data_IF_517786051127
#
_entry.id   IF_517786051127
#
_cell.length_a   1.000
_cell.length_b   1.000
_cell.length_c   1.000
_cell.angle_alpha   90.00
_cell.angle_beta   90.00
_cell.angle_gamma   90.00
#
_symmetry.space_group_name_H-M   'P 1'
#
loop_
_entity.id
_entity.type
_entity.pdbx_description
1 polymer ?
2 polymer ?
3 non-polymer ?
4 non-polymer ?
5 non-polymer ?
6 non-polymer ?
7 non-polymer ?
8 water ?
#
# COMPACT_ATOMS: atom_id res chain seq x y z
N UNK A 1 0.41 29.20 -12.26
CA UNK A 1 0.50 28.18 -11.18
C UNK A 1 1.40 27.05 -11.61
N UNK A 2 2.09 26.52 -10.62
CA UNK A 2 3.04 25.42 -10.80
C UNK A 2 2.77 24.29 -9.83
N UNK A 3 2.99 23.10 -10.36
CA UNK A 3 2.57 21.86 -9.69
C UNK A 3 3.31 21.57 -8.40
N UNK A 4 4.52 22.10 -8.35
CA UNK A 4 5.46 21.80 -7.25
C UNK A 4 5.08 22.56 -6.00
N UNK A 5 4.34 23.62 -6.24
CA UNK A 5 3.82 24.48 -5.20
C UNK A 5 2.34 24.28 -5.00
N UNK A 6 2.01 23.84 -3.80
CA UNK A 6 0.62 23.76 -3.34
C UNK A 6 -0.17 22.81 -4.20
N UNK A 7 0.59 21.97 -4.89
CA UNK A 7 0.06 20.93 -5.80
C UNK A 7 -0.61 21.54 -7.01
N UNK A 8 -0.24 22.78 -7.23
CA UNK A 8 -0.74 23.55 -8.37
C UNK A 8 -2.18 23.91 -8.20
N UNK A 9 -2.61 23.67 -6.99
CA UNK A 9 -3.98 23.96 -6.52
C UNK A 9 -4.90 22.78 -6.75
N UNK A 10 -4.34 21.80 -7.42
CA UNK A 10 -5.05 20.55 -7.79
C UNK A 10 -5.38 19.70 -6.56
N UNK A 11 -6.55 19.10 -6.60
CA UNK A 11 -7.00 18.20 -5.53
C UNK A 11 -6.21 16.91 -5.60
N UNK A 12 -5.92 16.55 -6.83
CA UNK A 12 -5.22 15.29 -7.18
C UNK A 12 -3.95 15.52 -7.97
N UNK A 13 -4.00 15.13 -9.22
CA UNK A 13 -2.81 15.15 -10.10
C UNK A 13 -2.68 16.43 -10.89
N UNK A 14 -1.43 16.78 -11.12
CA UNK A 14 -1.04 18.07 -11.73
C UNK A 14 0.02 17.93 -12.80
N UNK A 15 -0.25 18.62 -13.90
CA UNK A 15 0.65 18.74 -15.05
C UNK A 15 0.92 20.16 -15.45
N UNK A 16 2.21 20.45 -15.49
CA UNK A 16 2.75 21.73 -15.99
C UNK A 16 2.78 21.70 -17.51
N UNK A 17 2.44 22.85 -18.05
CA UNK A 17 2.44 23.07 -19.49
C UNK A 17 3.22 24.29 -19.90
N UNK A 18 3.50 24.30 -21.18
CA UNK A 18 4.27 25.37 -21.83
C UNK A 18 3.53 26.68 -21.72
N UNK A 19 4.14 27.51 -20.91
CA UNK A 19 3.62 28.82 -20.55
C UNK A 19 3.29 28.83 -19.09
N UNK A 20 2.42 29.77 -18.76
CA UNK A 20 1.88 29.89 -17.40
C UNK A 20 0.66 29.04 -17.31
N UNK A 21 0.81 27.86 -17.91
CA UNK A 21 -0.27 26.84 -18.01
C UNK A 21 -0.10 25.63 -17.11
N UNK A 22 -1.25 25.25 -16.58
CA UNK A 22 -1.40 24.10 -15.68
C UNK A 22 -2.70 23.38 -15.91
N UNK A 23 -2.57 22.06 -15.93
CA UNK A 23 -3.72 21.15 -16.01
C UNK A 23 -3.74 20.18 -14.84
N UNK A 24 -4.87 20.20 -14.17
CA UNK A 24 -5.20 19.25 -13.12
C UNK A 24 -5.90 18.06 -13.73
N UNK A 25 -5.67 16.94 -13.08
CA UNK A 25 -6.31 15.68 -13.47
C UNK A 25 -6.74 14.88 -12.26
N UNK A 26 -7.59 13.93 -12.58
CA UNK A 26 -8.20 13.05 -11.58
C UNK A 26 -7.99 11.59 -11.94
N UNK A 27 -7.88 10.83 -10.87
CA UNK A 27 -7.75 9.37 -10.92
C UNK A 27 -8.99 8.79 -11.58
N UNK A 28 -8.81 7.60 -12.11
CA UNK A 28 -9.93 6.84 -12.68
C UNK A 28 -10.97 6.72 -11.58
N UNK A 29 -12.22 6.89 -11.98
CA UNK A 29 -13.37 6.83 -11.07
C UNK A 29 -13.72 8.17 -10.47
N UNK A 30 -13.03 9.16 -11.00
CA UNK A 30 -13.26 10.58 -10.69
C UNK A 30 -13.28 11.40 -11.96
N UNK A 31 -13.99 12.51 -11.83
CA UNK A 31 -14.02 13.56 -12.86
C UNK A 31 -13.71 14.93 -12.27
N UNK A 32 -13.06 15.72 -13.09
CA UNK A 32 -12.63 17.10 -12.80
C UNK A 32 -13.80 18.04 -12.94
N UNK A 33 -13.95 18.86 -11.93
CA UNK A 33 -15.01 19.88 -11.91
C UNK A 33 -14.57 21.10 -12.68
N UNK A 34 -15.55 21.95 -12.91
CA UNK A 34 -15.37 23.15 -13.77
C UNK A 34 -14.45 24.19 -13.15
N UNK A 35 -14.13 23.99 -11.88
CA UNK A 35 -13.15 24.85 -11.16
C UNK A 35 -11.73 24.52 -11.61
N UNK A 36 -11.66 23.41 -12.31
CA UNK A 36 -10.43 22.94 -12.95
C UNK A 36 -9.43 22.34 -11.99
N UNK A 37 -9.87 22.17 -10.76
CA UNK A 37 -8.99 21.64 -9.66
C UNK A 37 -9.53 20.47 -8.86
N UNK A 38 -10.84 20.46 -8.71
CA UNK A 38 -11.54 19.50 -7.84
C UNK A 38 -11.92 18.24 -8.58
N UNK A 39 -11.88 17.16 -7.82
CA UNK A 39 -12.26 15.82 -8.29
C UNK A 39 -13.45 15.30 -7.53
N UNK A 40 -14.41 14.81 -8.28
CA UNK A 40 -15.63 14.21 -7.73
C UNK A 40 -15.80 12.76 -8.22
N UNK A 41 -16.23 11.85 -7.33
CA UNK A 41 -16.41 10.46 -7.79
C UNK A 41 -17.48 10.30 -8.85
N UNK A 42 -17.21 9.34 -9.72
CA UNK A 42 -18.10 8.99 -10.84
C UNK A 42 -18.61 7.57 -10.74
N UNK A 43 -18.08 6.90 -9.75
CA UNK A 43 -18.45 5.52 -9.42
C UNK A 43 -18.75 5.37 -7.95
N UNK A 44 -19.31 4.21 -7.66
CA UNK A 44 -19.83 3.92 -6.32
C UNK A 44 -18.71 3.79 -5.31
N UNK A 45 -17.65 3.17 -5.78
CA UNK A 45 -16.51 2.81 -4.92
C UNK A 45 -15.18 3.30 -5.49
N UNK A 46 -14.98 4.63 -5.48
CA UNK A 46 -13.72 5.15 -5.94
C UNK A 46 -12.60 4.82 -4.98
N UNK A 47 -11.42 4.74 -5.54
CA UNK A 47 -10.22 4.45 -4.74
C UNK A 47 -10.02 5.52 -3.69
N UNK A 48 -9.53 5.06 -2.55
CA UNK A 48 -9.01 5.94 -1.50
C UNK A 48 -10.04 6.65 -0.68
N UNK A 49 -11.26 6.20 -0.87
CA UNK A 49 -12.41 6.64 -0.06
C UNK A 49 -12.99 5.48 0.71
N UNK A 50 -13.37 5.79 1.95
CA UNK A 50 -13.90 4.83 2.94
C UNK A 50 -15.43 4.93 3.08
N UNK A 51 -16.16 4.02 2.44
CA UNK A 51 -17.61 4.16 2.31
C UNK A 51 -18.37 4.43 3.58
N UNK A 52 -17.99 3.74 4.64
CA UNK A 52 -18.77 3.79 5.89
C UNK A 52 -18.64 5.15 6.54
N UNK A 53 -17.55 5.81 6.16
CA UNK A 53 -17.23 7.16 6.65
C UNK A 53 -17.83 8.23 5.75
N UNK A 54 -17.83 7.95 4.47
CA UNK A 54 -18.40 8.86 3.47
C UNK A 54 -19.89 8.98 3.69
N UNK A 55 -20.45 7.85 4.06
CA UNK A 55 -21.89 7.72 4.36
C UNK A 55 -22.22 8.40 5.68
N UNK A 56 -21.28 8.23 6.59
CA UNK A 56 -21.41 8.70 7.98
C UNK A 56 -21.62 10.20 8.01
N UNK A 57 -21.17 10.83 6.94
CA UNK A 57 -21.20 12.30 6.80
C UNK A 57 -22.06 12.80 5.65
N UNK A 58 -22.64 11.83 4.95
CA UNK A 58 -23.54 12.12 3.83
C UNK A 58 -24.89 12.61 4.34
N UNK B 1 1.40 -4.97 14.31
CA UNK B 1 1.40 -3.57 14.73
C UNK B 1 1.52 -3.46 16.23
N UNK B 2 2.54 -2.70 16.60
CA UNK B 2 2.85 -2.36 17.98
C UNK B 2 2.44 -0.93 18.30
N UNK B 3 1.57 -0.83 19.29
CA UNK B 3 1.21 0.44 19.90
C UNK B 3 0.14 1.21 19.17
N UNK B 4 -0.57 0.46 18.36
CA UNK B 4 -1.72 0.98 17.59
C UNK B 4 -3.05 0.67 18.22
N UNK B 5 -4.04 0.67 17.36
CA UNK B 5 -5.41 0.36 17.73
C UNK B 5 -6.06 -0.49 16.67
N UNK B 6 -7.19 -1.03 17.06
CA UNK B 6 -8.01 -1.79 16.12
C UNK B 6 -8.48 -0.80 15.06
N UNK B 7 -8.29 -1.20 13.82
CA UNK B 7 -8.92 -0.47 12.70
C UNK B 7 -10.40 -0.83 12.66
N UNK B 8 -11.29 0.15 12.93
CA UNK B 8 -12.69 -0.23 12.91
C UNK B 8 -13.07 -0.88 11.59
N UNK B 9 -13.79 -1.96 11.72
CA UNK B 9 -14.23 -2.74 10.55
C UNK B 9 -14.75 -1.85 9.44
N UNK B 10 -14.05 -1.93 8.32
CA UNK B 10 -14.44 -1.25 7.08
C UNK B 10 -13.69 0.03 6.83
N UNK B 11 -12.89 0.40 7.83
CA UNK B 11 -12.14 1.67 7.76
C UNK B 11 -10.76 1.48 7.18
N UNK B 12 -10.44 0.22 6.96
CA UNK B 12 -9.18 -0.17 6.29
C UNK B 12 -9.47 -1.08 5.09
N UNK B 13 -10.33 -0.63 4.16
CA UNK B 13 -10.96 -1.58 3.25
C UNK B 13 -10.07 -2.08 2.11
N UNK B 14 -8.91 -1.50 2.03
CA UNK B 14 -7.88 -1.85 1.01
C UNK B 14 -6.88 -2.87 1.51
N UNK B 15 -6.98 -3.14 2.79
CA UNK B 15 -6.08 -4.10 3.45
C UNK B 15 -6.36 -5.50 2.95
N UNK B 16 -5.27 -6.17 2.61
CA UNK B 16 -5.26 -7.57 2.20
C UNK B 16 -4.53 -8.48 3.18
N UNK B 17 -5.10 -9.64 3.35
CA UNK B 17 -4.44 -10.75 4.06
C UNK B 17 -4.05 -11.83 3.07
N UNK B 18 -2.77 -12.15 3.09
CA UNK B 18 -2.21 -13.24 2.29
C UNK B 18 -2.02 -14.47 3.15
N UNK B 19 -2.50 -15.56 2.59
CA UNK B 19 -2.42 -16.89 3.20
C UNK B 19 -1.67 -17.84 2.31
N UNK B 20 -0.96 -18.74 2.97
CA UNK B 20 -0.39 -19.91 2.30
C UNK B 20 -0.69 -21.17 3.11
N UNK B 21 -1.39 -22.07 2.45
CA UNK B 21 -1.90 -23.28 3.09
C UNK B 21 -2.73 -22.98 4.34
N UNK B 22 -3.39 -21.85 4.22
CA UNK B 22 -4.37 -21.37 5.20
C UNK B 22 -3.77 -20.60 6.35
N UNK B 23 -2.45 -20.58 6.33
CA UNK B 23 -1.65 -19.86 7.34
C UNK B 23 -1.31 -18.45 6.88
N UNK B 24 -1.34 -17.55 7.85
CA UNK B 24 -0.99 -16.13 7.66
C UNK B 24 0.42 -16.02 7.12
N UNK B 25 0.53 -15.35 5.98
CA UNK B 25 1.83 -15.13 5.31
C UNK B 25 2.33 -13.71 5.47
N UNK B 26 1.46 -12.83 5.05
CA UNK B 26 1.75 -11.40 4.92
C UNK B 26 0.52 -10.58 4.70
N UNK B 27 0.75 -9.28 4.73
CA UNK B 27 -0.23 -8.30 4.30
C UNK B 27 -0.08 -7.90 2.85
N UNK B 28 -1.04 -7.12 2.43
CA UNK B 28 -1.07 -6.51 1.08
C UNK B 28 -2.02 -5.35 0.95
N UNK B 29 -1.92 -4.71 -0.20
CA UNK B 29 -2.78 -3.56 -0.55
C UNK B 29 -3.47 -3.71 -1.89
N UNK B 30 -4.79 -3.63 -1.84
CA UNK B 30 -5.64 -3.62 -3.06
C UNK B 30 -5.50 -2.26 -3.73
N UNK B 31 -5.16 -2.25 -5.02
CA UNK B 31 -5.07 -0.98 -5.78
C UNK B 31 -6.01 -0.89 -6.99
N UNK B 32 -6.55 -2.06 -7.29
CA UNK B 32 -7.58 -2.26 -8.33
C UNK B 32 -8.26 -3.59 -8.04
N UNK B 33 -9.27 -3.92 -8.82
CA UNK B 33 -10.07 -5.14 -8.54
C UNK B 33 -9.34 -6.47 -8.69
N UNK B 34 -8.24 -6.43 -9.43
CA UNK B 34 -7.43 -7.64 -9.67
C UNK B 34 -5.96 -7.52 -9.26
N UNK B 35 -5.60 -6.35 -8.77
CA UNK B 35 -4.20 -6.06 -8.39
C UNK B 35 -3.98 -5.71 -6.93
N UNK B 36 -2.99 -6.40 -6.40
CA UNK B 36 -2.53 -6.27 -5.02
C UNK B 36 -1.03 -6.02 -4.99
N UNK B 37 -0.66 -5.07 -4.16
CA UNK B 37 0.74 -4.76 -3.88
C UNK B 37 1.12 -5.31 -2.52
N UNK B 38 2.27 -5.97 -2.52
CA UNK B 38 2.84 -6.56 -1.29
C UNK B 38 4.35 -6.36 -1.29
N UNK B 39 5.01 -7.18 -0.48
CA UNK B 39 6.48 -7.14 -0.32
C UNK B 39 7.10 -8.40 -0.90
N UNK B 40 8.18 -8.20 -1.62
CA UNK B 40 8.85 -9.31 -2.31
C UNK B 40 9.23 -10.45 -1.37
N UNK B 41 9.72 -10.09 -0.20
CA UNK B 41 10.35 -11.09 0.70
C UNK B 41 9.34 -12.11 1.17
N UNK B 42 8.08 -11.75 1.04
CA UNK B 42 6.97 -12.59 1.51
C UNK B 42 6.96 -13.89 0.75
N UNK B 43 7.63 -13.85 -0.39
CA UNK B 43 7.57 -14.94 -1.36
C UNK B 43 8.88 -15.65 -1.55
N UNK B 44 9.81 -15.32 -0.67
CA UNK B 44 11.18 -15.87 -0.74
C UNK B 44 11.22 -17.40 -0.68
N UNK B 45 10.38 -17.93 0.18
CA UNK B 45 10.47 -19.33 0.60
C UNK B 45 9.30 -20.15 0.08
N UNK B 46 8.54 -19.52 -0.78
CA UNK B 46 7.34 -20.16 -1.31
C UNK B 46 7.73 -21.37 -2.12
N UNK B 47 7.15 -22.47 -1.72
CA UNK B 47 7.45 -23.78 -2.32
C UNK B 47 6.45 -24.11 -3.40
N UNK B 48 5.20 -24.09 -2.97
CA UNK B 48 4.04 -24.34 -3.84
C UNK B 48 3.20 -23.12 -4.13
N UNK B 49 3.53 -22.48 -5.23
CA UNK B 49 2.91 -21.21 -5.63
C UNK B 49 1.41 -21.27 -5.81
N UNK B 50 0.91 -22.48 -5.90
CA UNK B 50 -0.51 -22.72 -6.27
C UNK B 50 -1.47 -22.64 -5.11
N UNK B 51 -0.92 -22.43 -3.93
CA UNK B 51 -1.71 -22.41 -2.69
C UNK B 51 -1.72 -21.07 -2.01
N UNK B 52 -1.42 -20.06 -2.80
CA UNK B 52 -1.43 -18.66 -2.36
C UNK B 52 -2.81 -18.05 -2.52
N UNK B 53 -3.28 -17.50 -1.42
CA UNK B 53 -4.62 -16.91 -1.34
C UNK B 53 -4.56 -15.50 -0.79
N UNK B 54 -5.32 -14.64 -1.44
CA UNK B 54 -5.54 -13.26 -1.00
C UNK B 54 -6.95 -13.11 -0.50
N UNK B 55 -7.06 -12.52 0.68
CA UNK B 55 -8.36 -12.23 1.30
C UNK B 55 -8.57 -10.74 1.50
N UNK B 56 -9.70 -10.31 0.95
CA UNK B 56 -10.22 -8.95 1.08
C UNK B 56 -11.41 -8.93 2.01
N UNK B 57 -11.59 -7.80 2.65
CA UNK B 57 -12.76 -7.55 3.51
C UNK B 57 -12.66 -8.26 4.85
N UNK B 58 -11.43 -8.68 5.12
CA UNK B 58 -11.11 -9.35 6.39
C UNK B 58 -11.00 -8.32 7.51
N UNK B 59 -11.35 -8.78 8.70
CA UNK B 59 -11.28 -7.95 9.91
C UNK B 59 -10.86 -8.73 11.13
N UNK B 60 -11.79 -9.57 11.55
CA UNK B 60 -11.59 -10.50 12.70
C UNK B 60 -11.38 -11.92 12.23
N UNK B 61 -10.18 -12.40 12.48
CA UNK B 61 -9.70 -13.67 11.93
C UNK B 61 -10.37 -14.88 12.56
N UNK B 62 -11.09 -14.61 13.63
CA UNK B 62 -11.69 -15.67 14.46
C UNK B 62 -13.06 -16.08 13.96
N UNK B 63 -13.59 -15.24 13.10
CA UNK B 63 -14.96 -15.42 12.60
C UNK B 63 -15.09 -15.14 11.12
N UNK B 64 -16.18 -15.65 10.61
CA UNK B 64 -16.62 -15.41 9.24
C UNK B 64 -17.89 -14.60 9.34
N UNK B 65 -17.90 -13.44 8.70
CA UNK B 65 -19.08 -12.54 8.76
C UNK B 65 -19.71 -12.26 7.41
N UNK B 66 -19.06 -12.80 6.40
CA UNK B 66 -19.60 -12.83 5.04
C UNK B 66 -19.18 -11.70 4.15
N UNK B 67 -18.39 -10.81 4.73
CA UNK B 67 -17.84 -9.65 3.98
C UNK B 67 -16.52 -9.99 3.32
N UNK B 68 -15.98 -11.12 3.75
CA UNK B 68 -14.69 -11.63 3.26
C UNK B 68 -14.80 -12.13 1.84
N UNK B 69 -13.74 -11.88 1.10
CA UNK B 69 -13.58 -12.36 -0.28
C UNK B 69 -12.20 -12.88 -0.51
N UNK B 70 -12.17 -14.16 -0.85
CA UNK B 70 -10.94 -14.89 -1.12
C UNK B 70 -10.73 -15.15 -2.60
N UNK B 71 -9.51 -14.92 -3.00
CA UNK B 71 -9.04 -15.13 -4.37
C UNK B 71 -7.69 -15.78 -4.38
N UNK B 72 -7.54 -16.70 -5.31
CA UNK B 72 -6.23 -17.28 -5.66
C UNK B 72 -5.37 -16.24 -6.35
N UNK B 73 -4.11 -16.31 -6.03
CA UNK B 73 -3.09 -15.46 -6.64
C UNK B 73 -2.55 -16.16 -7.86
N UNK B 74 -2.72 -15.47 -8.99
CA UNK B 74 -2.40 -15.99 -10.33
C UNK B 74 -0.98 -15.67 -10.76
N UNK B 75 -0.50 -14.56 -10.22
CA UNK B 75 0.83 -14.05 -10.55
C UNK B 75 1.43 -13.26 -9.41
N UNK B 76 2.70 -13.51 -9.20
CA UNK B 76 3.54 -12.71 -8.29
C UNK B 76 4.70 -12.16 -9.09
N UNK B 77 4.72 -10.86 -9.19
CA UNK B 77 5.74 -10.12 -9.96
C UNK B 77 6.64 -9.35 -9.02
N UNK B 78 7.93 -9.64 -9.15
CA UNK B 78 8.94 -8.96 -8.35
C UNK B 78 10.04 -8.33 -9.22
N UNK B 79 10.63 -7.23 -8.75
CA UNK B 79 11.63 -6.58 -9.59
C UNK B 79 12.90 -7.37 -9.66
N UNK B 80 13.54 -7.20 -10.79
CA UNK B 80 14.76 -7.95 -11.12
C UNK B 80 15.85 -7.68 -10.11
N UNK B 81 15.72 -6.51 -9.52
CA UNK B 81 16.77 -5.93 -8.69
C UNK B 81 16.72 -6.38 -7.25
N UNK B 82 15.61 -7.04 -6.96
CA UNK B 82 15.36 -7.58 -5.61
C UNK B 82 16.15 -8.86 -5.40
N UNK B 83 16.82 -8.89 -4.27
CA UNK B 83 17.60 -10.04 -3.84
C UNK B 83 16.97 -10.71 -2.63
N UNK B 84 16.59 -11.99 -2.76
CA UNK B 84 15.95 -12.63 -1.62
C UNK B 84 16.73 -12.54 -0.35
N UNK B 85 15.96 -12.24 0.68
CA UNK B 85 16.45 -12.22 2.06
C UNK B 85 16.99 -10.88 2.46
N UNK B 86 16.78 -9.93 1.57
CA UNK B 86 17.16 -8.52 1.79
C UNK B 86 15.98 -7.58 1.76
N UNK B 87 16.30 -6.29 1.82
CA UNK B 87 15.29 -5.21 2.02
C UNK B 87 15.10 -4.26 0.86
N UNK B 88 16.16 -4.08 0.08
CA UNK B 88 16.09 -3.17 -1.08
C UNK B 88 15.17 -3.76 -2.14
N UNK B 89 14.36 -2.88 -2.68
CA UNK B 89 13.39 -3.21 -3.73
C UNK B 89 12.38 -4.25 -3.25
N UNK B 90 12.03 -4.13 -1.98
CA UNK B 90 11.08 -5.05 -1.32
C UNK B 90 9.64 -4.73 -1.66
N UNK B 91 9.30 -5.14 -2.87
CA UNK B 91 7.98 -4.91 -3.47
C UNK B 91 7.57 -6.03 -4.41
N UNK B 92 6.28 -6.28 -4.39
CA UNK B 92 5.65 -7.30 -5.26
C UNK B 92 4.29 -6.86 -5.72
N UNK B 93 4.02 -7.21 -6.96
CA UNK B 93 2.72 -6.99 -7.60
C UNK B 93 2.07 -8.32 -7.91
N UNK B 94 0.89 -8.46 -7.34
CA UNK B 94 0.07 -9.66 -7.41
C UNK B 94 -1.19 -9.48 -8.22
N UNK B 95 -1.34 -10.41 -9.14
CA UNK B 95 -2.52 -10.53 -9.99
C UNK B 95 -3.43 -11.61 -9.44
N UNK B 96 -4.65 -11.23 -9.16
CA UNK B 96 -5.67 -12.13 -8.65
C UNK B 96 -6.27 -12.89 -9.82
N UNK B 97 -6.67 -14.11 -9.52
CA UNK B 97 -7.21 -15.04 -10.52
C UNK B 97 -8.56 -14.57 -11.06
N UNK B 98 -9.27 -13.90 -10.18
CA UNK B 98 -10.59 -13.34 -10.44
C UNK B 98 -10.74 -12.02 -9.68
N UNK B 99 -11.40 -11.02 -10.27
CA UNK B 99 -11.48 -9.77 -9.52
C UNK B 99 -12.31 -9.93 -8.27
N UNK B 100 -11.94 -9.14 -7.28
CA UNK B 100 -12.79 -8.92 -6.10
C UNK B 100 -13.91 -7.99 -6.52
N UNK B 101 -14.99 -8.08 -5.78
CA UNK B 101 -16.16 -7.22 -5.94
C UNK B 101 -16.07 -6.09 -4.96
N UNK B 102 -16.13 -4.88 -5.48
CA UNK B 102 -16.07 -3.69 -4.63
C UNK B 102 -17.36 -3.59 -3.84
N UNK B 103 -17.16 -3.37 -2.56
CA UNK B 103 -18.23 -3.22 -1.57
C UNK B 103 -17.82 -2.20 -0.52
N UNK B 104 -18.70 -2.00 0.45
CA UNK B 104 -18.39 -1.05 1.53
C UNK B 104 -17.13 -1.48 2.27
N UNK B 105 -16.83 -2.77 2.14
CA UNK B 105 -15.76 -3.40 2.96
C UNK B 105 -14.54 -3.78 2.17
N UNK B 106 -14.67 -3.55 0.89
CA UNK B 106 -13.60 -3.84 -0.09
C UNK B 106 -13.49 -2.74 -1.12
N UNK B 107 -12.43 -1.98 -0.97
CA UNK B 107 -12.14 -0.78 -1.76
C UNK B 107 -10.64 -0.65 -2.03
N UNK B 108 -10.25 -0.28 -3.25
CA UNK B 108 -8.83 -0.09 -3.49
C UNK B 108 -8.31 1.23 -2.98
N UNK B 109 -7.05 1.19 -2.60
CA UNK B 109 -6.26 2.40 -2.33
C UNK B 109 -5.74 2.94 -3.65
N UNK B 110 -5.75 4.25 -3.79
CA UNK B 110 -5.25 4.89 -5.01
C UNK B 110 -3.73 4.78 -5.08
N UNK B 111 -3.28 4.25 -6.20
CA UNK B 111 -1.87 4.31 -6.55
C UNK B 111 -1.63 5.67 -7.19
N UNK B 112 -0.80 6.52 -6.57
CA UNK B 112 -0.68 7.86 -7.11
C UNK B 112 0.27 7.96 -8.26
N UNK B 113 0.12 9.03 -8.99
CA UNK B 113 1.16 9.44 -9.96
C UNK B 113 2.41 9.74 -9.20
N UNK B 114 3.51 9.51 -9.89
CA UNK B 114 4.85 9.65 -9.30
C UNK B 114 5.09 11.06 -8.82
N UNK B 115 4.86 11.98 -9.73
CA UNK B 115 5.09 13.42 -9.47
C UNK B 115 4.35 13.87 -8.23
N UNK B 116 3.08 13.54 -8.23
CA UNK B 116 2.17 13.87 -7.12
C UNK B 116 2.72 13.30 -5.82
N UNK B 117 3.19 12.08 -5.92
CA UNK B 117 3.68 11.34 -4.75
C UNK B 117 4.93 11.96 -4.19
N UNK B 118 5.75 12.41 -5.11
CA UNK B 118 7.09 12.93 -4.79
C UNK B 118 7.05 14.38 -4.31
N UNK B 119 6.18 15.12 -4.95
CA UNK B 119 6.07 16.57 -4.73
C UNK B 119 5.15 16.95 -3.58
N UNK B 120 4.20 16.07 -3.30
CA UNK B 120 3.12 16.41 -2.36
C UNK B 120 2.97 15.42 -1.22
N UNK B 121 2.75 14.18 -1.60
CA UNK B 121 2.45 13.11 -0.62
C UNK B 121 3.61 12.88 0.33
N UNK B 122 4.79 13.08 -0.22
CA UNK B 122 6.04 12.77 0.48
C UNK B 122 6.27 13.71 1.65
N UNK B 123 5.47 14.76 1.65
CA UNK B 123 5.58 15.86 2.65
C UNK B 123 4.44 15.89 3.63
N UNK B 124 3.55 14.95 3.46
CA UNK B 124 2.49 14.72 4.43
C UNK B 124 3.16 13.96 5.58
N UNK B 125 3.07 14.52 6.77
CA UNK B 125 3.85 14.01 7.90
C UNK B 125 3.46 12.61 8.28
N UNK B 126 2.18 12.51 8.61
CA UNK B 126 1.57 11.28 9.14
C UNK B 126 0.81 10.48 8.11
N UNK B 127 1.04 9.19 8.23
CA UNK B 127 0.41 8.14 7.44
C UNK B 127 0.11 6.93 8.29
N UNK B 128 -0.83 6.15 7.79
CA UNK B 128 -1.32 4.93 8.47
C UNK B 128 -0.68 3.66 7.93
N UNK B 129 -0.27 2.85 8.90
CA UNK B 129 0.22 1.47 8.65
C UNK B 129 -0.65 0.46 9.38
N UNK B 130 -0.89 -0.65 8.71
CA UNK B 130 -1.84 -1.65 9.21
C UNK B 130 -1.48 -3.09 8.92
N UNK B 131 -2.02 -3.92 9.80
CA UNK B 131 -1.93 -5.38 9.65
C UNK B 131 -2.33 -6.18 10.86
N UNK B 132 -2.20 -7.47 10.65
CA UNK B 132 -2.55 -8.51 11.65
C UNK B 132 -1.29 -9.09 12.25
N UNK B 133 -0.26 -8.27 12.21
CA UNK B 133 1.05 -8.64 12.74
C UNK B 133 1.11 -8.72 14.24
N UNK B 134 2.31 -9.02 14.70
CA UNK B 134 2.62 -9.09 16.14
C UNK B 134 2.31 -7.76 16.81
N UNK B 135 1.67 -7.90 17.95
CA UNK B 135 1.25 -6.76 18.79
C UNK B 135 2.40 -6.25 19.64
N UNK B 136 3.39 -7.11 19.69
CA UNK B 136 4.65 -6.89 20.43
C UNK B 136 5.81 -7.58 19.77
N UNK B 137 6.97 -6.99 19.95
CA UNK B 137 8.21 -7.68 19.60
C UNK B 137 8.21 -8.98 20.39
N UNK B 138 8.35 -10.07 19.67
CA UNK B 138 8.37 -11.44 20.23
C UNK B 138 7.04 -11.85 20.85
N UNK B 139 6.01 -11.20 20.34
CA UNK B 139 4.64 -11.44 20.78
C UNK B 139 3.78 -12.14 19.78
N UNK B 140 2.58 -12.41 20.25
CA UNK B 140 1.50 -13.00 19.43
C UNK B 140 0.92 -11.98 18.45
N UNK B 141 0.50 -12.52 17.33
CA UNK B 141 -0.17 -11.74 16.27
C UNK B 141 -1.60 -11.41 16.68
N UNK B 142 -2.11 -10.42 15.98
CA UNK B 142 -3.45 -9.85 16.20
C UNK B 142 -4.54 -10.67 15.53
N UNK B 143 -5.66 -10.76 16.21
CA UNK B 143 -6.87 -11.40 15.66
C UNK B 143 -7.72 -10.38 14.90
N UNK B 144 -7.62 -9.16 15.35
CA UNK B 144 -8.30 -8.01 14.70
C UNK B 144 -7.29 -7.11 14.01
N UNK B 145 -7.70 -6.61 12.86
CA UNK B 145 -6.87 -5.68 12.07
C UNK B 145 -6.52 -4.45 12.88
N UNK B 146 -5.23 -4.22 12.97
CA UNK B 146 -4.67 -3.07 13.69
C UNK B 146 -4.12 -2.02 12.74
N UNK B 147 -4.15 -0.81 13.25
CA UNK B 147 -3.68 0.36 12.53
C UNK B 147 -2.95 1.34 13.43
N UNK B 148 -2.00 2.00 12.80
CA UNK B 148 -1.03 2.90 13.46
C UNK B 148 -0.65 4.10 12.61
N UNK B 149 -0.77 5.25 13.24
CA UNK B 149 -0.34 6.54 12.65
C UNK B 149 1.12 6.71 12.95
N UNK B 150 1.90 6.88 11.88
CA UNK B 150 3.36 7.07 11.96
C UNK B 150 3.86 8.28 11.16
N UNK B 151 4.83 9.03 11.72
CA UNK B 151 5.37 10.15 10.99
C UNK B 151 6.57 9.76 10.19
N UNK B 152 6.63 10.40 9.04
CA UNK B 152 7.69 10.18 8.07
C UNK B 152 8.82 11.14 8.34
N UNK B 153 10.00 10.58 8.18
CA UNK B 153 11.26 11.31 8.31
C UNK B 153 12.03 11.30 7.00
N UNK B 154 12.59 12.46 6.70
CA UNK B 154 13.58 12.59 5.61
C UNK B 154 14.77 11.74 6.00
N UNK B 155 15.37 11.12 5.00
CA UNK B 155 16.34 10.06 5.23
C UNK B 155 17.55 10.56 6.01
N UNK B 156 17.90 11.80 5.74
CA UNK B 156 19.04 12.43 6.41
C UNK B 156 18.76 12.52 7.89
N UNK B 157 17.54 12.91 8.18
CA UNK B 157 17.08 13.13 9.57
C UNK B 157 16.97 11.80 10.30
N UNK B 158 16.60 10.79 9.53
CA UNK B 158 16.39 9.45 10.06
C UNK B 158 17.69 8.91 10.59
N UNK B 159 18.69 9.07 9.75
CA UNK B 159 20.04 8.54 9.98
C UNK B 159 20.67 9.20 11.19
N UNK B 160 20.37 10.48 11.30
CA UNK B 160 20.89 11.31 12.38
C UNK B 160 20.29 10.88 13.72
N UNK B 161 19.00 10.59 13.64
CA UNK B 161 18.15 10.35 14.82
C UNK B 161 18.22 8.92 15.32
N UNK B 162 18.90 8.14 14.52
CA UNK B 162 19.01 6.69 14.76
C UNK B 162 20.28 6.34 15.50
N UNK B 163 20.12 5.35 16.37
CA UNK B 163 21.20 4.82 17.19
C UNK B 163 20.76 3.73 18.16
N UNK B 168 23.95 -2.45 10.75
CA UNK B 168 22.72 -1.65 10.70
C UNK B 168 22.13 -1.61 9.29
N UNK B 169 20.88 -1.19 9.19
CA UNK B 169 20.23 -1.13 7.89
C UNK B 169 20.66 0.09 7.11
N UNK B 170 20.98 -0.15 5.85
CA UNK B 170 21.32 0.92 4.94
C UNK B 170 20.06 1.43 4.27
N UNK B 171 19.88 2.74 4.34
CA UNK B 171 18.70 3.38 3.79
C UNK B 171 18.99 3.90 2.40
N UNK B 172 18.34 3.25 1.45
CA UNK B 172 18.47 3.60 0.05
C UNK B 172 17.35 4.51 -0.37
N UNK B 173 17.49 4.92 -1.62
CA UNK B 173 16.57 5.90 -2.22
C UNK B 173 15.24 5.23 -2.50
N UNK B 174 15.26 3.92 -2.29
CA UNK B 174 14.09 3.05 -2.55
C UNK B 174 13.34 2.74 -1.29
N UNK B 175 13.78 3.43 -0.26
CA UNK B 175 13.21 3.31 1.08
C UNK B 175 12.94 4.67 1.70
N UNK B 176 12.13 4.60 2.73
CA UNK B 176 11.99 5.72 3.68
C UNK B 176 11.68 5.25 5.07
N UNK B 177 12.01 6.14 5.98
CA UNK B 177 11.79 5.97 7.42
C UNK B 177 10.48 6.55 7.86
N UNK B 178 9.86 5.83 8.76
CA UNK B 178 8.65 6.28 9.47
C UNK B 178 8.47 5.57 10.80
N UNK B 179 7.97 6.36 11.72
CA UNK B 179 7.65 5.89 13.07
C UNK B 179 8.29 6.66 14.20
N UNK B 180 8.71 5.87 15.16
CA UNK B 180 9.24 6.36 16.45
C UNK B 180 10.45 5.57 16.90
N UNK B 181 11.28 6.27 17.64
CA UNK B 181 12.57 5.74 18.13
C UNK B 181 12.54 5.33 19.58
N UNK B 182 11.38 5.43 20.18
CA UNK B 182 11.21 5.23 21.64
C UNK B 182 10.71 3.85 21.99
N UNK B 183 10.56 3.07 20.94
CA UNK B 183 10.25 1.64 21.06
C UNK B 183 8.82 1.31 21.43
N UNK B 184 7.96 2.29 21.19
CA UNK B 184 6.55 2.22 21.61
C UNK B 184 5.60 1.85 20.50
N UNK B 185 6.04 2.19 19.31
CA UNK B 185 5.18 2.16 18.10
C UNK B 185 5.92 1.82 16.82
N UNK B 186 5.41 0.77 16.21
CA UNK B 186 6.00 0.23 14.98
C UNK B 186 5.10 -0.78 14.31
N UNK B 187 5.41 -1.04 13.07
CA UNK B 187 4.94 -2.25 12.41
C UNK B 187 5.90 -3.35 12.78
N UNK B 188 5.44 -4.55 12.55
CA UNK B 188 6.09 -5.75 13.11
C UNK B 188 5.91 -6.97 12.25
N UNK B 189 6.60 -8.01 12.65
CA UNK B 189 6.51 -9.28 11.94
C UNK B 189 5.05 -9.67 11.83
N UNK B 190 4.68 -9.99 10.60
CA UNK B 190 3.31 -10.38 10.27
C UNK B 190 2.58 -9.31 9.51
N UNK B 191 3.17 -8.13 9.53
CA UNK B 191 2.58 -6.92 8.89
C UNK B 191 3.14 -6.68 7.50
N UNK B 192 4.25 -7.34 7.24
CA UNK B 192 4.99 -7.08 6.00
C UNK B 192 4.04 -7.19 4.83
N UNK B 193 4.21 -6.24 3.93
CA UNK B 193 3.51 -6.19 2.65
C UNK B 193 2.28 -5.31 2.70
N UNK B 194 1.94 -4.96 3.92
CA UNK B 194 0.80 -4.09 4.19
C UNK B 194 1.03 -2.65 3.75
N UNK B 195 -0.03 -1.84 3.75
CA UNK B 195 0.03 -0.45 3.34
C UNK B 195 0.50 0.54 4.36
N UNK B 196 1.24 1.46 3.79
CA UNK B 196 1.54 2.77 4.35
C UNK B 196 0.79 3.75 3.47
N UNK B 197 -0.30 4.22 4.05
CA UNK B 197 -1.33 4.99 3.35
C UNK B 197 -1.38 6.42 3.83
N UNK B 198 -1.45 7.30 2.85
CA UNK B 198 -1.35 8.75 3.08
C UNK B 198 -2.56 9.49 2.54
N UNK B 199 -3.11 10.29 3.44
CA UNK B 199 -4.27 11.13 3.18
C UNK B 199 -3.87 12.48 2.62
N UNK B 200 -4.58 12.85 1.58
CA UNK B 200 -4.50 14.19 0.99
C UNK B 200 -5.80 14.64 0.35
N UNK B 201 -6.27 15.72 0.92
CA UNK B 201 -7.49 16.41 0.47
C UNK B 201 -8.64 15.46 0.19
N UNK B 202 -8.86 14.60 1.15
CA UNK B 202 -10.06 13.77 1.25
C UNK B 202 -9.95 12.39 0.66
N UNK B 203 -8.75 12.11 0.21
CA UNK B 203 -8.42 10.83 -0.45
C UNK B 203 -7.12 10.24 0.02
N UNK B 204 -7.13 8.92 0.05
CA UNK B 204 -6.00 8.08 0.50
C UNK B 204 -5.23 7.42 -0.64
N UNK B 205 -3.93 7.46 -0.46
CA UNK B 205 -2.94 6.97 -1.44
C UNK B 205 -1.89 6.05 -0.86
N UNK B 206 -1.41 5.18 -1.72
CA UNK B 206 -0.31 4.26 -1.38
C UNK B 206 1.04 4.92 -1.56
N UNK B 207 1.73 5.04 -0.43
CA UNK B 207 3.07 5.66 -0.38
C UNK B 207 4.17 4.73 0.08
N UNK B 208 3.76 3.72 0.81
CA UNK B 208 4.72 2.76 1.33
C UNK B 208 4.20 1.36 1.47
N UNK B 209 5.16 0.47 1.56
CA UNK B 209 4.95 -0.94 1.87
C UNK B 209 5.79 -1.36 3.06
N UNK B 210 5.13 -2.01 3.99
CA UNK B 210 5.81 -2.55 5.18
C UNK B 210 6.81 -3.60 4.71
N UNK B 211 8.07 -3.29 4.97
CA UNK B 211 9.16 -4.19 4.62
C UNK B 211 9.46 -5.03 5.82
N UNK B 212 10.74 -5.15 6.12
CA UNK B 212 11.19 -5.92 7.29
C UNK B 212 12.55 -5.52 7.81
N UNK B 213 12.79 -6.06 8.99
CA UNK B 213 14.01 -5.84 9.77
C UNK B 213 14.09 -6.81 10.94
N UNK B 214 15.13 -6.64 11.73
CA UNK B 214 15.30 -7.48 12.93
C UNK B 214 14.56 -6.82 14.06
N UNK B 215 13.59 -7.55 14.56
CA UNK B 215 12.73 -7.06 15.62
C UNK B 215 11.84 -5.93 15.19
N UNK B 216 11.08 -5.52 16.16
CA UNK B 216 10.08 -4.47 16.05
C UNK B 216 10.17 -3.55 17.23
N UNK B 217 9.87 -2.30 16.98
CA UNK B 217 9.80 -1.26 18.03
C UNK B 217 11.07 -1.24 18.88
N UNK B 218 12.17 -1.34 18.17
CA UNK B 218 13.50 -1.28 18.79
C UNK B 218 13.91 0.15 19.04
N UNK B 219 14.20 0.39 20.31
CA UNK B 219 14.66 1.71 20.76
C UNK B 219 15.84 2.12 19.91
N UNK B 220 15.72 3.35 19.46
CA UNK B 220 16.76 4.04 18.69
C UNK B 220 16.65 3.83 17.21
N UNK B 221 15.59 3.13 16.85
CA UNK B 221 15.32 2.76 15.44
C UNK B 221 13.91 2.98 14.98
N UNK B 222 13.86 3.44 13.75
CA UNK B 222 12.62 3.67 13.01
C UNK B 222 12.31 2.56 12.06
N UNK B 223 11.03 2.48 11.76
CA UNK B 223 10.52 1.62 10.69
C UNK B 223 11.05 2.10 9.36
N UNK B 224 11.42 1.13 8.56
CA UNK B 224 11.85 1.34 7.17
C UNK B 224 10.91 0.66 6.17
N UNK B 225 10.43 1.51 5.28
CA UNK B 225 9.37 1.19 4.31
C UNK B 225 9.86 1.35 2.89
N UNK B 226 9.34 0.49 2.04
CA UNK B 226 9.57 0.59 0.59
C UNK B 226 8.87 1.82 0.05
N UNK B 227 9.68 2.63 -0.62
CA UNK B 227 9.25 3.92 -1.21
C UNK B 227 8.56 3.67 -2.55
N UNK B 228 7.25 3.61 -2.46
CA UNK B 228 6.39 3.17 -3.58
C UNK B 228 6.52 4.07 -4.81
N UNK B 229 6.90 5.30 -4.56
CA UNK B 229 6.95 6.32 -5.62
C UNK B 229 7.97 5.94 -6.68
N UNK B 230 8.93 5.13 -6.27
CA UNK B 230 10.04 4.74 -7.14
C UNK B 230 9.59 3.70 -8.15
N UNK B 231 8.40 3.18 -7.88
CA UNK B 231 7.87 1.97 -8.57
C UNK B 231 6.60 2.15 -9.37
N UNK B 232 6.13 3.37 -9.39
CA UNK B 232 4.81 3.68 -9.99
C UNK B 232 4.74 3.25 -11.44
N UNK B 233 5.73 3.71 -12.16
CA UNK B 233 5.82 3.47 -13.62
C UNK B 233 5.98 1.98 -13.92
N UNK B 234 6.77 1.36 -13.07
CA UNK B 234 7.04 -0.08 -13.14
C UNK B 234 5.75 -0.88 -12.96
N UNK B 235 4.98 -0.44 -11.98
CA UNK B 235 3.71 -1.10 -11.61
C UNK B 235 2.68 -0.89 -12.72
N UNK B 236 2.68 0.31 -13.24
CA UNK B 236 1.66 0.71 -14.22
C UNK B 236 1.82 -0.06 -15.51
N UNK B 237 3.08 -0.26 -15.86
CA UNK B 237 3.41 -0.96 -17.11
C UNK B 237 2.99 -2.41 -17.01
N UNK B 238 3.25 -2.96 -15.84
CA UNK B 238 2.92 -4.37 -15.58
C UNK B 238 1.43 -4.60 -15.63
N UNK B 239 0.70 -3.63 -15.13
CA UNK B 239 -0.77 -3.75 -15.00
C UNK B 239 -1.44 -3.72 -16.37
N UNK B 240 -0.68 -3.24 -17.34
CA UNK B 240 -1.15 -3.10 -18.73
C UNK B 240 -0.79 -4.33 -19.56
N UNK B 241 -0.03 -5.19 -18.93
CA UNK B 241 0.53 -6.39 -19.57
C UNK B 241 -0.37 -7.59 -19.44
N UNK B 242 -0.26 -8.45 -20.43
CA UNK B 242 -0.95 -9.75 -20.42
C UNK B 242 -0.25 -10.71 -19.45
N UNK B 243 -1.03 -11.54 -18.75
CA UNK B 243 -0.50 -12.60 -17.90
C UNK B 243 0.38 -13.56 -18.65
N UNK B 244 1.31 -14.11 -17.90
CA UNK B 244 2.27 -15.11 -18.37
C UNK B 244 2.16 -16.41 -17.57
N UNK B 245 2.40 -17.55 -18.24
CA UNK B 245 2.34 -18.78 -17.46
C UNK B 245 3.40 -18.80 -16.41
N UNK B 246 3.03 -19.46 -15.34
CA UNK B 246 3.87 -19.57 -14.13
C UNK B 246 3.69 -18.39 -13.22
N UNK B 247 3.50 -18.71 -11.95
CA UNK B 247 3.06 -17.72 -10.96
C UNK B 247 4.08 -16.62 -10.80
N UNK B 248 5.27 -17.05 -10.46
CA UNK B 248 6.40 -16.12 -10.25
C UNK B 248 6.97 -15.58 -11.55
N UNK B 249 7.03 -14.27 -11.56
CA UNK B 249 7.62 -13.49 -12.65
C UNK B 249 8.56 -12.43 -12.12
N UNK B 250 9.78 -12.51 -12.58
CA UNK B 250 10.77 -11.46 -12.35
C UNK B 250 10.76 -10.55 -13.55
N UNK B 251 10.56 -9.28 -13.25
CA UNK B 251 10.40 -8.24 -14.28
C UNK B 251 11.49 -7.20 -14.13
N UNK B 252 12.08 -6.76 -15.26
CA UNK B 252 13.15 -5.79 -15.10
C UNK B 252 12.68 -4.51 -14.46
N UNK B 253 13.58 -4.05 -13.61
CA UNK B 253 13.49 -2.73 -12.99
C UNK B 253 14.81 -1.99 -13.23
N UNK B 254 14.74 -0.71 -13.61
CA UNK B 254 13.54 0.11 -13.80
C UNK B 254 12.68 -0.39 -14.94
X LIG C 1 4.80 17.68 -15.45
X LIG C 1 4.42 16.26 -15.40
X LIG C 1 4.30 18.27 -16.69
X LIG C 1 4.28 18.45 -14.30
X LIG C 1 6.27 17.76 -15.40
X LIG D 1 -12.67 8.72 3.64
X LIG D 1 -13.46 8.42 2.52
X LIG D 1 -11.84 9.98 3.37
X LIG D 1 -10.85 9.72 2.40
X LIG D 1 -11.22 10.41 4.69
X LIG D 1 -11.42 9.39 5.63
X LIG E 1 -9.43 14.47 -15.81
X LIG E 1 -8.57 13.55 -15.17
X LIG E 1 -10.89 14.04 -15.66
X LIG E 1 -11.08 12.73 -16.16
X LIG E 1 -11.74 15.03 -16.46
X LIG E 1 -13.05 15.00 -15.97
X LIG F 1 9.17 -12.47 7.55
X LIG F 1 9.47 -9.46 9.52
X LIG F 1 10.25 -8.93 10.52
X LIG F 1 10.33 -11.91 9.35
X LIG F 1 12.48 -15.43 3.71
X LIG F 1 9.60 -14.06 5.82
X LIG F 1 8.12 -6.14 9.72
X LIG F 1 8.55 -5.14 10.58
X LIG F 1 10.10 -15.74 4.06
X LIG F 1 7.35 -13.23 6.17
X LIG F 1 7.81 -14.83 4.45
X LIG F 1 9.54 -10.81 8.94
X LIG F 1 8.85 -11.19 7.80
X LIG F 1 10.09 -12.89 8.53
X LIG F 1 8.58 -8.54 9.06
X LIG F 1 9.81 -7.60 10.70
X LIG F 1 10.17 -6.59 11.51
X LIG F 1 8.70 -13.25 6.52
X LIG F 1 8.77 -7.38 9.77
X LIG F 1 9.59 -5.41 11.46
X LIG F 1 13.51 -14.81 3.10
X LIG F 1 11.23 -15.04 3.42
X LIG F 1 12.69 -16.34 4.51
X LIG F 1 7.98 -10.41 7.09
X LIG F 1 9.99 -4.39 12.32
X LIG F 1 9.14 -14.84 4.79
X LIG F 1 14.85 -15.15 3.35
X LIG F 1 6.91 -14.03 5.13
X LIG F 1 15.68 -15.40 2.25
X LIG F 1 15.35 -15.25 4.62
X LIG F 1 17.00 -15.74 2.45
X LIG F 1 16.68 -15.58 4.82
X LIG F 1 17.50 -15.83 3.73
X LIG G 1 -13.57 -12.52 9.43
X LIG H 1 2.33 -7.74 -22.93
X LIG I 1 3.80 -22.19 -11.34
X LIG J 1 -10.31 -17.43 -7.31
X LIG K 1 14.22 12.02 1.51
X LIG K 1 12.93 12.19 0.86
X LIG K 1 15.21 11.64 0.51
X LIG K 1 14.59 13.27 2.14
X LIG K 1 14.13 10.98 2.52
X LIG L 1 8.40 -1.67 9.52
X LIG L 1 8.94 -1.79 10.82
X LIG L 1 9.50 -1.68 8.49
X LIG L 1 8.99 -1.99 7.20
X LIG L 1 10.58 -2.68 8.89
X LIG L 1 11.59 -2.00 9.58
#
# INVERSE_FOLDING_TARGET
LICVNENGGCEQYCSDHTGTKRSCRCHEGYSLLADGVSCTPTVEYPCGKIPILEKRNASKPQGR
IVGGKVCPKGECPWQVLLLVNGAQLCGGTLINTIWVVSAAHCFDKIKNWRNLIAVLGEHDLSEHDGDEQSRRVAQVIIPSTYVPGTTNHDIALLRLHQPVVLTDHVVPLCLPERTFSERTLAFVRFSLVSGWGQLLDRGATALELMVLNVPRLMTQDCLQQSRKVGDSPNITEYMFCAGYSDGSKDSCKGDSGGPHATHYRGTWYLTGIVSWGQGCATVGHFGVYTRVSQYIEWLQKLMRSEPRPGVLLRAPFP
SO4 S O1 O2 O3 O4
GOL C1 O1 C2 O2 C3 O3
GOL C1 O1 C2 O2 C3 O3
9S1 N3 C4 C7 C8 C13 C17 C20 C22 C24 C26 C28 C1 C2 N5 N6 C9 N10 C11 C12 C14 N15 N16 O18 O19 N21 C23 C25 C27 C29 C30 C31 C32 C33
CA CA
CL CL
CL CL
CL CL
SO4 S O1 O2 O3 O4
GOL C1 O1 C2 O2 C3 O3
#
